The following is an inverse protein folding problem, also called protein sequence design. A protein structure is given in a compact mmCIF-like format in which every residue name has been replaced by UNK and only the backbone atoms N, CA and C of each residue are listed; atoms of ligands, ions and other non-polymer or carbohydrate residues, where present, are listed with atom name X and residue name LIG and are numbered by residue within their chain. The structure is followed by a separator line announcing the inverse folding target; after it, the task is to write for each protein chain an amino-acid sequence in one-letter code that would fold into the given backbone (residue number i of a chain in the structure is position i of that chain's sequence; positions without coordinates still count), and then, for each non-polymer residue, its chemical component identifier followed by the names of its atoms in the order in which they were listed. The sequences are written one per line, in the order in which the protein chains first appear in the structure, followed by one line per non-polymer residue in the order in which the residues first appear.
data_IF_274290857565
#
_entry.id   IF_274290857565
#
_cell.length_a   1.000
_cell.length_b   1.000
_cell.length_c   1.000
_cell.angle_alpha   90.00
_cell.angle_beta   90.00
_cell.angle_gamma   90.00
#
_symmetry.space_group_name_H-M   'P 1'
#
loop_
_entity.id
_entity.type
_entity.pdbx_description
1 polymer ?
#
# COMPACT_ATOMS: atom_id res chain seq x y z
N UNK A 1 -15.33 22.22 11.47
CA UNK A 1 -15.58 20.92 11.54
C UNK A 1 -14.38 20.01 13.00
N UNK A 2 -15.88 19.77 13.40
CA UNK A 2 -14.82 19.03 14.40
C UNK A 2 -14.51 17.40 14.36
N UNK A 3 -13.39 16.88 14.49
CA UNK A 3 -12.97 16.33 13.63
C UNK A 3 -13.25 14.61 15.47
N UNK A 4 -13.57 14.13 14.78
CA UNK A 4 -14.09 12.64 16.13
C UNK A 4 -13.04 11.67 16.29
N UNK A 5 -11.86 12.43 16.34
CA UNK A 5 -10.64 11.26 17.04
C UNK A 5 -10.27 11.83 18.48
N UNK A 6 -10.23 10.37 19.25
CA UNK A 6 -9.71 10.33 20.73
C UNK A 6 -8.88 11.31 21.23
N UNK A 7 -8.53 11.95 22.47
CA UNK A 7 -7.32 12.90 22.68
C UNK A 7 -6.22 12.58 22.80
N UNK A 8 -4.86 13.16 22.10
CA UNK A 8 -3.58 12.53 21.60
C UNK A 8 -2.87 11.39 22.97
N UNK A 9 -3.28 11.60 24.08
CA UNK A 9 -2.86 11.01 25.03
C UNK A 9 -3.50 9.67 25.25
N UNK A 10 -4.55 9.46 24.86
CA UNK A 10 -5.36 8.65 24.56
C UNK A 10 -5.00 7.56 23.39
N UNK A 11 -4.76 7.75 22.40
CA UNK A 11 -4.46 7.34 21.41
C UNK A 11 -3.14 6.92 20.99
N UNK A 12 -2.14 7.45 21.99
CA UNK A 12 -0.54 7.01 22.58
C UNK A 12 -1.02 5.76 23.17
N UNK A 13 -1.40 5.69 24.49
CA UNK A 13 -2.03 4.66 25.27
C UNK A 13 -2.12 3.37 24.52
N UNK A 14 -2.86 3.75 23.91
CA UNK A 14 -3.42 2.62 22.86
C UNK A 14 -2.61 1.99 22.28
N UNK A 15 -1.67 2.78 21.27
CA UNK A 15 -0.85 2.57 20.22
C UNK A 15 0.65 1.79 20.78
N UNK A 16 0.85 2.35 22.12
CA UNK A 16 1.93 1.77 22.60
C UNK A 16 1.39 0.70 23.31
N UNK A 17 0.51 0.31 24.00
CA UNK A 17 -0.03 -1.23 24.15
C UNK A 17 -0.34 -2.34 22.90
N UNK A 18 -0.44 -1.94 21.61
CA UNK A 18 -0.54 -2.54 20.64
C UNK A 18 0.78 -2.81 20.54
N UNK A 19 1.96 -1.89 20.53
CA UNK A 19 3.35 -1.98 20.10
C UNK A 19 3.88 -3.12 20.85
N UNK A 20 3.50 -2.74 22.28
CA UNK A 20 3.98 -3.95 23.31
C UNK A 20 3.93 -5.56 23.25
N UNK A 21 1.73 -5.67 23.20
CA UNK A 21 1.69 -6.85 22.47
C UNK A 21 2.28 -7.82 21.59
N UNK A 22 2.13 -7.01 20.30
CA UNK A 22 2.62 -7.54 19.08
C UNK A 22 4.12 -7.71 19.32
N UNK A 23 5.30 -6.65 19.92
CA UNK A 23 6.71 -6.88 20.14
C UNK A 23 6.79 -8.14 20.97
N UNK A 24 5.84 -8.33 21.86
CA UNK A 24 5.73 -10.00 22.87
C UNK A 24 5.75 -11.17 22.22
N UNK A 25 5.55 -10.98 20.77
CA UNK A 25 4.68 -11.79 19.90
C UNK A 25 6.22 -11.85 18.49
N UNK A 26 7.01 -11.30 18.87
CA UNK A 26 7.81 -10.93 17.53
C UNK A 26 7.51 -10.36 16.37
N UNK A 27 6.55 -9.46 16.79
CA UNK A 27 6.06 -8.61 15.43
C UNK A 27 6.49 -7.34 15.82
N UNK A 28 7.70 -6.46 16.23
CA UNK A 28 8.13 -5.45 17.04
C UNK A 28 8.23 -4.25 15.75
N UNK A 29 8.10 -4.59 14.37
CA UNK A 29 8.00 -3.56 13.88
C UNK A 29 6.78 -3.40 12.97
N UNK A 30 5.44 -4.08 13.23
CA UNK A 30 4.39 -3.52 12.98
C UNK A 30 3.47 -2.26 13.40
N UNK A 31 3.64 -2.09 14.85
CA UNK A 31 3.38 -1.62 15.93
C UNK A 31 4.89 -1.11 16.47
N UNK A 32 5.14 0.38 16.68
CA UNK A 32 6.08 0.60 17.77
C UNK A 32 5.92 2.27 18.11
N UNK A 33 7.05 2.04 19.32
CA UNK A 33 6.94 3.53 19.95
C UNK A 33 8.60 3.91 20.23
N UNK A 34 8.87 5.06 19.74
CA UNK A 34 10.69 5.16 19.70
C UNK A 34 10.55 6.88 20.14
N UNK A 35 11.79 7.39 20.38
CA UNK A 35 12.02 8.82 20.89
C UNK A 35 11.34 10.14 19.63
N UNK A 36 10.92 9.67 18.46
CA UNK A 36 10.40 10.14 17.56
C UNK A 36 9.00 9.90 17.49
N UNK A 37 8.78 8.90 17.75
CA UNK A 37 6.72 8.59 17.61
C UNK A 37 6.38 7.37 17.58
N UNK A 38 4.88 7.47 18.08
CA UNK A 38 4.24 6.05 17.69
C UNK A 38 4.26 5.76 16.08
N UNK A 39 4.10 4.58 15.71
CA UNK A 39 4.62 4.46 13.93
C UNK A 39 3.30 2.87 13.84
N UNK A 40 2.89 3.06 12.66
CA UNK A 40 2.32 2.04 11.98
C UNK A 40 2.66 1.18 10.93
N UNK A 41 3.03 -0.14 10.42
CA UNK A 41 3.92 0.15 9.10
C UNK A 41 3.25 -1.61 8.70
N UNK A 42 2.59 -1.43 8.50
CA UNK A 42 2.21 -3.14 7.62
C UNK A 42 2.71 -3.41 6.49
N UNK A 43 3.96 -3.30 5.68
CA UNK A 43 4.98 -3.19 4.89
C UNK A 43 4.03 -3.69 3.26
N UNK A 44 2.95 -3.00 3.26
CA UNK A 44 2.04 -3.51 2.26
C UNK A 44 2.22 -1.57 1.51
N UNK A 45 2.76 -0.77 2.33
CA UNK A 45 2.75 0.63 2.08
C UNK A 45 1.65 1.57 2.96
N UNK A 46 0.94 0.68 4.23
CA UNK A 46 0.01 1.41 4.60
C UNK A 46 0.47 1.87 6.20
N UNK A 47 0.76 3.13 6.37
CA UNK A 47 1.06 3.54 7.32
C UNK A 47 0.85 4.60 8.22
N UNK A 48 0.90 4.72 9.64
CA UNK A 48 0.39 5.61 10.36
C UNK A 48 1.55 6.28 11.33
N UNK A 49 1.30 7.42 11.82
CA UNK A 49 1.91 8.34 12.23
C UNK A 49 1.70 8.80 13.73
N UNK A 50 2.17 9.15 14.76
CA UNK A 50 1.28 9.66 15.90
C UNK A 50 2.48 10.60 16.77
N UNK A 51 2.87 11.69 16.62
CA UNK A 51 4.02 12.91 16.76
C UNK A 51 3.39 13.31 18.31
N UNK A 52 3.28 13.05 19.43
CA UNK A 52 3.45 14.04 20.56
C UNK A 52 4.34 15.45 20.54
N UNK A 53 4.09 16.85 20.33
CA UNK A 53 4.79 17.77 20.07
C UNK A 53 4.65 18.37 21.60
N UNK A 54 5.48 19.18 22.13
CA UNK A 54 5.86 20.20 23.34
C UNK A 54 4.47 21.11 23.25
N UNK A 55 3.91 21.60 24.20
CA UNK A 55 2.81 22.69 24.93
C UNK A 55 1.73 21.67 24.32
N UNK A 56 1.75 20.65 24.67
CA UNK A 56 0.04 19.81 24.74
C UNK A 56 -0.46 19.29 23.19
N UNK A 57 0.34 19.42 22.62
CA UNK A 57 0.16 19.28 21.10
C UNK A 57 0.33 17.98 20.08
N UNK A 58 -0.24 17.64 19.05
CA UNK A 58 0.15 16.67 18.45
C UNK A 58 0.09 16.70 17.32
N UNK A 59 0.41 15.78 16.36
CA UNK A 59 -0.21 15.27 14.90
C UNK A 59 -0.13 13.80 14.40
N UNK A 60 -0.94 13.35 13.74
CA UNK A 60 -1.06 12.30 13.24
C UNK A 60 -1.43 12.22 11.74
N UNK A 61 -0.37 11.46 11.08
CA UNK A 61 -0.24 12.08 9.98
C UNK A 61 0.13 10.04 9.13
N UNK A 62 -0.35 9.63 8.09
CA UNK A 62 -0.42 8.59 7.13
C UNK A 62 -0.97 8.79 6.09
N UNK A 63 -0.63 7.31 5.47
CA UNK A 63 -1.46 7.19 4.03
C UNK A 63 -1.57 5.45 3.82
N UNK A 64 -2.43 5.24 3.74
CA UNK A 64 -3.21 4.34 2.78
C UNK A 64 -3.04 4.16 1.11
N UNK A 65 -2.25 3.24 0.75
CA UNK A 65 -2.36 2.99 -0.38
C UNK A 65 -3.43 2.78 -1.47
N UNK A 66 -4.46 2.23 -0.73
CA UNK A 66 -6.03 1.92 -1.25
C UNK A 66 -6.80 2.80 -1.17
N UNK A 67 -7.16 3.29 0.19
CA UNK A 67 -7.80 4.30 0.65
C UNK A 67 -7.46 5.39 1.15
N UNK A 68 -6.59 6.31 0.12
CA UNK A 68 -6.20 7.22 0.07
C UNK A 68 -6.47 8.18 -1.08
N UNK A 69 -7.71 8.30 -1.31
CA UNK A 69 -8.55 9.02 -2.33
C UNK A 69 -7.82 10.33 -2.31
N UNK A 70 -7.61 10.98 -1.49
CA UNK A 70 -6.96 12.50 -1.32
C UNK A 70 -5.57 12.70 -1.86
N UNK A 71 -5.29 11.58 -1.94
CA UNK A 71 -3.67 11.63 -2.95
C UNK A 71 -4.20 11.53 -4.22
N UNK A 72 -5.20 11.30 -4.91
CA UNK A 72 -5.90 10.90 -6.20
C UNK A 72 -6.99 12.32 -6.62
N UNK A 73 -6.83 13.22 -5.64
CA UNK A 73 -7.82 14.05 -5.99
C UNK A 73 -7.61 14.95 -7.03
N UNK A 74 -8.40 15.55 -7.98
CA UNK A 74 -8.46 16.59 -8.99
C UNK A 74 -9.56 17.65 -8.93
N UNK A 75 -8.60 18.47 -8.70
CA UNK A 75 -7.45 19.31 -8.35
C UNK A 75 -6.20 18.62 -7.41
N UNK A 76 -5.31 18.84 -7.67
CA UNK A 76 -4.03 18.40 -5.97
C UNK A 76 -4.83 19.02 -5.16
N UNK A 77 -5.15 18.47 -3.77
CA UNK A 77 -5.44 18.82 -2.26
C UNK A 77 -4.01 18.89 -1.73
N UNK A 78 -3.86 20.36 -1.55
CA UNK A 78 -2.34 20.20 -0.37
C UNK A 78 -2.82 20.41 0.95
N UNK A 79 -2.38 19.13 1.89
CA UNK A 79 -2.52 18.53 2.85
C UNK A 79 -2.10 19.14 3.85
N UNK A 80 -0.99 20.28 3.62
CA UNK A 80 -0.45 21.52 4.37
C UNK A 80 -0.57 22.69 4.24
N UNK A 81 -2.08 23.11 3.91
CA UNK A 81 -2.06 24.30 3.23
C UNK A 81 -2.54 25.10 4.59
N UNK A 82 -2.30 25.99 5.05
CA UNK A 82 -2.41 26.44 6.69
C UNK A 82 -2.17 26.04 7.76
N UNK A 83 -1.51 24.96 7.90
CA UNK A 83 -0.97 24.39 9.33
C UNK A 83 -0.02 24.59 9.83
N UNK A 84 -0.29 24.52 11.34
CA UNK A 84 1.41 25.43 12.20
C UNK A 84 1.86 25.26 11.83
N UNK A 85 2.86 26.43 12.12
CA UNK A 85 4.24 26.44 12.01
C UNK A 85 5.05 25.27 12.98
N UNK A 86 4.60 25.03 13.99
CA UNK A 86 5.17 23.92 15.17
C UNK A 86 4.93 22.44 14.78
N UNK A 87 4.65 21.96 13.31
CA UNK A 87 4.49 20.55 13.09
C UNK A 87 5.95 19.98 12.61
N UNK A 88 6.03 18.95 12.35
CA UNK A 88 7.42 18.12 12.39
C UNK A 88 7.91 18.48 10.21
N UNK A 89 7.97 19.54 9.50
CA UNK A 89 7.23 19.94 8.84
C UNK A 89 8.47 19.36 7.98
N UNK A 90 9.75 18.76 7.82
CA UNK A 90 10.69 18.18 6.99
C UNK A 90 10.13 17.01 6.67
N UNK A 91 9.52 16.20 7.53
CA UNK A 91 9.05 14.81 7.27
C UNK A 91 7.79 14.83 6.71
N UNK A 92 6.81 15.72 7.08
CA UNK A 92 5.51 16.04 6.37
C UNK A 92 5.89 16.63 4.73
N UNK A 93 7.07 16.96 4.84
CA UNK A 93 7.04 17.61 3.59
C UNK A 93 7.58 16.50 2.19
N UNK A 94 8.90 15.65 3.09
CA UNK A 94 9.23 14.64 2.26
C UNK A 94 7.91 13.32 1.93
N UNK A 95 7.39 13.39 2.74
CA UNK A 95 5.86 12.38 2.52
C UNK A 95 5.06 12.73 1.32
N UNK A 96 4.80 14.45 1.31
CA UNK A 96 3.90 15.17 0.68
C UNK A 96 4.53 14.93 -1.35
N UNK A 97 5.90 14.79 -1.16
CA UNK A 97 6.84 14.84 -2.34
C UNK A 97 6.59 13.60 -2.48
N UNK A 98 6.94 12.67 -2.16
CA UNK A 98 6.80 11.01 -2.31
C UNK A 98 5.56 10.65 -2.62
N UNK A 99 4.46 11.60 -2.68
CA UNK A 99 2.81 11.13 -3.09
C UNK A 99 2.39 10.03 -1.74
N UNK A 100 3.27 9.82 -0.98
CA UNK A 100 3.14 9.25 0.92
C UNK A 100 2.20 9.87 1.57
N UNK A 101 1.59 11.07 1.58
CA UNK A 101 0.26 11.60 2.51
C UNK A 101 -0.92 11.78 1.86
N UNK A 102 -1.97 10.84 2.73
CA UNK A 102 -2.91 11.11 2.84
C UNK A 102 -3.47 11.66 3.89
N UNK A 103 -3.44 11.86 4.93
CA UNK A 103 -3.53 12.78 5.91
C UNK A 103 -2.91 13.21 6.65
N UNK A 104 -3.09 14.87 7.11
CA UNK A 104 -2.42 15.36 7.76
C UNK A 104 -3.75 15.82 9.11
N UNK A 105 -3.77 15.27 10.62
CA UNK A 105 -4.42 15.65 11.40
C UNK A 105 -3.41 16.67 12.62
N UNK A 106 -3.93 17.99 12.98
CA UNK A 106 -2.89 17.98 14.12
C UNK A 106 -4.22 18.62 15.52
N UNK A 107 -3.27 18.03 16.59
CA UNK A 107 -4.38 18.89 18.13
C UNK A 107 -3.43 20.08 18.27
N UNK A 108 -4.77 21.10 18.67
CA UNK A 108 -3.91 22.03 19.61
C UNK A 108 -5.25 22.11 20.16
N UNK A 109 -4.78 23.18 21.28
CA UNK A 109 -6.15 23.79 22.00
C UNK A 109 -7.27 22.73 22.31
N UNK A 110 -7.17 21.92 22.62
CA UNK A 110 -7.97 20.38 23.38
C UNK A 110 -8.73 19.64 21.72
N UNK A 111 -8.73 19.82 20.54
CA UNK A 111 -9.32 19.61 19.75
C UNK A 111 -8.72 19.46 18.18
N UNK A 112 -8.72 18.53 17.40
CA UNK A 112 -8.20 18.14 16.43
C UNK A 112 -8.61 19.00 15.33
N UNK A 113 -7.98 19.59 14.38
CA UNK A 113 -8.24 19.91 12.98
C UNK A 113 -7.28 19.68 11.83
N UNK A 114 -7.69 19.71 10.57
CA UNK A 114 -7.01 19.25 9.16
C UNK A 114 -7.40 19.93 8.40
N UNK A 115 -6.62 19.93 7.29
CA UNK A 115 -7.33 20.91 6.02
C UNK A 115 -8.78 20.16 5.61
N UNK A 116 -9.60 21.53 4.88
CA UNK A 116 -10.84 21.11 4.57
C UNK A 116 -10.53 20.05 3.19
N UNK A 117 -11.60 18.91 3.68
CA UNK A 117 -11.81 18.19 1.85
C UNK A 117 -12.93 18.90 0.97
N UNK A 118 -12.51 18.81 -0.47
CA UNK A 118 -13.53 19.95 -1.19
C UNK A 118 -14.63 18.88 -0.92
N UNK A 119 -15.25 17.65 -0.50
CA UNK A 119 -16.13 16.72 -0.80
C UNK A 119 -16.21 16.17 0.79
N UNK A 120 -17.33 15.78 1.30
CA UNK A 120 -17.50 15.67 2.86
C UNK A 120 -16.94 13.82 3.05
N UNK A 121 -16.60 13.44 1.90
CA UNK A 121 -17.09 11.71 1.71
C UNK A 121 -15.73 11.62 0.92
N UNK A 122 -14.64 12.19 0.86
CA UNK A 122 -13.47 12.00 0.39
C UNK A 122 -12.53 10.89 1.62
N UNK A 123 -12.34 9.75 1.28
CA UNK A 123 -11.73 8.71 2.29
C UNK A 123 -10.22 9.29 2.26
N UNK A 124 -9.44 9.30 3.20
CA UNK A 124 -8.17 9.68 3.37
C UNK A 124 -6.87 8.73 4.01
N UNK A 125 -7.53 7.31 4.02
CA UNK A 125 -6.95 6.13 4.94
C UNK A 125 -6.73 6.39 6.18
N UNK A 126 -7.29 7.23 7.13
CA UNK A 126 -7.26 7.23 8.74
C UNK A 126 -7.79 5.98 9.34
N UNK A 127 -9.02 5.47 8.80
CA UNK A 127 -9.73 4.49 9.20
C UNK A 127 -8.75 3.03 9.15
N UNK A 128 -8.28 3.16 8.03
CA UNK A 128 -7.40 1.38 7.50
C UNK A 128 -6.25 1.95 7.87
N UNK A 129 -5.38 2.64 8.13
CA UNK A 129 -3.78 3.14 8.84
C UNK A 129 -3.69 3.24 10.83
N UNK A 130 -4.76 3.28 10.74
CA UNK A 130 -4.94 4.60 12.37
C UNK A 130 -6.17 3.50 13.01
N UNK A 131 -7.00 3.17 12.08
CA UNK A 131 -8.22 2.66 12.82
C UNK A 131 -8.43 1.63 13.95
N UNK A 132 -7.36 1.01 14.69
CA UNK A 132 -7.18 0.39 15.44
C UNK A 132 -6.86 1.20 16.93
N UNK A 133 -6.33 2.44 16.87
CA UNK A 133 -6.11 3.47 17.85
C UNK A 133 -7.19 4.49 18.05
N UNK A 134 -7.96 4.40 17.39
CA UNK A 134 -9.27 5.67 17.05
C UNK A 134 -9.88 5.83 18.43
N UNK A 135 -10.69 4.52 18.59
CA UNK A 135 -11.56 4.56 19.52
C UNK A 135 -11.34 3.27 20.20
N UNK A 136 -12.53 3.06 21.80
CA UNK A 136 -11.18 2.16 22.83
C UNK A 136 -12.32 0.70 22.33
N UNK A 137 -13.25 0.63 21.40
CA UNK A 137 -14.13 -0.64 21.17
C UNK A 137 -12.66 -1.18 20.04
N UNK A 138 -12.48 -0.13 18.63
CA UNK A 138 -11.32 -0.91 17.48
C UNK A 138 -10.08 -1.18 18.48
N UNK A 139 -9.43 -0.37 19.81
CA UNK A 139 -8.37 -0.89 20.02
C UNK A 139 -8.40 -2.25 21.21
N UNK A 140 -9.87 -2.43 21.29
CA UNK A 140 -9.83 -3.93 22.15
C UNK A 140 -10.07 -4.55 21.08
N UNK A 141 -11.13 -4.81 20.08
CA UNK A 141 -10.94 -5.67 18.91
C UNK A 141 -9.69 -5.82 18.29
N UNK A 142 -8.89 -4.96 18.33
CA UNK A 142 -7.33 -5.17 17.32
C UNK A 142 -6.71 -6.00 18.52
N UNK A 143 -6.21 -6.02 19.59
CA UNK A 143 -5.67 -6.58 20.49
C UNK A 143 -6.44 -7.92 21.12
N UNK A 144 -7.73 -8.32 20.79
CA UNK A 144 -8.34 -9.86 20.18
C UNK A 144 -8.01 -10.42 18.92
N UNK A 145 -7.38 -9.51 17.94
CA UNK A 145 -7.05 -9.97 17.03
C UNK A 145 -5.45 -10.30 17.17
N UNK A 146 -4.62 -9.46 17.70
CA UNK A 146 -3.43 -10.18 18.51
C UNK A 146 -3.06 -11.30 19.07
N UNK A 147 -4.60 -11.83 20.02
CA UNK A 147 -4.19 -13.16 20.61
C UNK A 147 -4.44 -13.84 19.38
N UNK A 148 -6.07 -13.84 18.92
CA UNK A 148 -6.44 -15.24 18.10
C UNK A 148 -5.82 -15.54 16.82
N UNK A 149 -5.30 -14.16 16.04
CA UNK A 149 -4.73 -14.18 14.51
C UNK A 149 -3.18 -14.52 14.52
N UNK A 150 -2.54 -13.58 15.49
CA UNK A 150 -1.18 -13.37 15.36
C UNK A 150 -0.68 -14.22 16.08
N UNK A 151 -0.96 -14.19 17.27
CA UNK A 151 -0.94 -15.28 18.33
C UNK A 151 -1.18 -16.94 17.84
N UNK A 152 -1.70 -16.63 16.86
CA UNK A 152 -2.40 -18.19 16.33
C UNK A 152 -3.40 -19.24 17.89
N UNK A 153 -3.76 -18.63 18.70
CA UNK A 153 -4.40 -19.15 19.71
C UNK A 153 -5.55 -19.57 19.35
N UNK A 154 -6.18 -20.88 19.39
CA UNK A 154 -7.03 -21.59 18.85
C UNK A 154 -8.00 -22.29 19.89
N UNK A 155 -9.21 -21.18 19.98
CA UNK A 155 -9.89 -21.42 21.44
C UNK A 155 -10.81 -22.74 21.31
N UNK A 156 -11.25 -23.29 22.65
CA UNK A 156 -12.11 -24.17 22.83
C UNK A 156 -13.63 -23.98 22.47
N UNK A 157 -13.74 -22.65 22.93
CA UNK A 157 -15.09 -22.12 23.17
C UNK A 157 -14.93 -20.24 22.66
N UNK A 158 -14.95 -20.05 21.34
CA UNK A 158 -14.69 -18.76 20.53
C UNK A 158 -15.34 -18.00 21.48
N UNK A 159 -16.97 -17.76 21.56
CA UNK A 159 -17.40 -17.04 22.18
C UNK A 159 -16.93 -15.95 23.44
N UNK A 160 -16.86 -17.21 24.83
CA UNK A 160 -16.86 -17.52 25.93
C UNK A 160 -14.99 -16.60 25.78
N UNK A 161 -13.95 -17.22 24.69
CA UNK A 161 -13.03 -17.00 24.88
C UNK A 161 -12.66 -15.26 24.23
N UNK A 162 -13.38 -14.90 23.71
CA UNK A 162 -13.71 -13.78 22.93
C UNK A 162 -14.06 -13.00 23.83
N UNK A 163 -15.00 -12.65 24.94
CA UNK A 163 -15.30 -11.95 25.78
C UNK A 163 -14.33 -12.07 27.23
N UNK A 164 -13.38 -13.02 27.14
CA UNK A 164 -12.38 -12.95 28.16
C UNK A 164 -11.50 -12.26 28.00
N UNK A 165 -10.72 -12.02 26.61
CA UNK A 165 -9.72 -11.57 25.43
C UNK A 165 -10.23 -10.09 26.15
N UNK A 166 -11.57 -9.78 25.30
CA UNK A 166 -11.80 -8.62 25.63
C UNK A 166 -11.88 -8.06 26.73
N UNK A 167 -12.34 -8.16 28.18
CA UNK A 167 -11.82 -7.87 29.57
C UNK A 167 -10.33 -8.12 29.76
N UNK A 168 -9.39 -8.12 29.77
CA UNK A 168 -8.33 -8.75 29.38
C UNK A 168 -7.26 -7.18 28.49
N UNK A 169 -7.40 -7.16 27.28
CA UNK A 169 -7.22 -5.85 26.32
C UNK A 169 -8.17 -4.22 27.18
N UNK A 170 -9.20 -4.66 27.64
CA UNK A 170 -9.56 -3.20 28.51
C UNK A 170 -8.79 -3.36 29.62
N UNK A 171 -8.53 -3.84 30.52
CA UNK A 171 -7.39 -3.90 31.31
C UNK A 171 -5.88 -3.39 31.43
N UNK A 172 -5.49 -3.74 29.59
CA UNK A 172 -4.01 -3.52 29.18
C UNK A 172 -4.43 -1.90 28.67
N UNK A 173 -5.18 -1.55 28.08
CA UNK A 173 -5.36 -0.17 27.70
C UNK A 173 -5.95 0.97 28.85
N UNK A 174 -6.62 0.30 30.02
CA UNK A 174 -6.73 0.94 31.25
C UNK A 174 -5.70 1.53 31.72
N UNK A 175 -4.58 0.19 32.10
CA UNK A 175 -3.00 0.59 32.17
C UNK A 175 -1.86 0.93 31.75
N UNK A 176 -2.44 1.48 30.29
CA UNK A 176 -1.40 2.12 29.32
C UNK A 176 -1.86 3.14 29.72
N UNK A 177 -2.95 3.38 29.51
CA UNK A 177 -3.46 5.44 29.63
C UNK A 177 -3.12 5.90 31.16
N UNK A 178 -3.15 4.62 32.65
CA UNK A 178 -2.95 5.69 33.17
C UNK A 178 -0.71 4.83 33.73
N UNK A 179 -0.50 4.62 32.89
CA UNK A 179 1.30 4.78 33.01
C UNK A 179 1.82 3.59 33.93
N UNK A 180 0.89 2.74 34.21
CA UNK A 180 0.99 1.56 35.20
C UNK A 180 0.70 0.05 34.43
N UNK A 181 1.10 -0.02 33.42
CA UNK A 181 1.68 -1.21 32.50
C UNK A 181 2.40 -1.67 32.91
N UNK A 182 2.17 -2.98 33.63
CA UNK A 182 3.25 -4.31 33.83
C UNK A 182 3.24 -5.40 33.29
N UNK A 183 4.00 -5.92 34.17
CA UNK A 183 3.96 -7.86 33.33
C UNK A 183 2.91 -8.81 33.51
N UNK A 184 1.73 -8.40 34.59
CA UNK A 184 0.78 -8.88 34.95
C UNK A 184 -0.28 -8.60 34.31
N UNK A 185 -0.42 -7.29 34.10
CA UNK A 185 -1.44 -6.81 32.58
C UNK A 185 -1.39 -7.26 31.57
N UNK A 186 -0.03 -7.38 30.91
CA UNK A 186 0.44 -8.12 29.58
C UNK A 186 0.28 -9.33 29.38
N UNK A 187 0.74 -10.06 30.81
CA UNK A 187 0.57 -11.80 30.90
C UNK A 187 -0.96 -11.95 30.91
N UNK A 188 -1.19 -11.13 31.22
CA UNK A 188 -2.83 -10.98 31.56
C UNK A 188 -4.03 -11.12 30.59
N UNK A 189 -3.00 -10.69 29.48
CA UNK A 189 -3.64 -10.49 27.72
C UNK A 189 -3.01 -12.01 27.35
N UNK A 190 -1.56 -11.96 27.16
CA UNK A 190 -1.23 -12.74 26.17
C UNK A 190 -0.90 -14.00 26.87
N UNK A 191 -0.91 -14.52 27.83
CA UNK A 191 -0.52 -15.95 29.00
C UNK A 191 -1.62 -16.80 28.41
N UNK A 192 -2.80 -16.23 26.93
CA UNK A 192 -3.72 -17.21 26.64
C UNK A 192 -3.29 -18.20 25.44
N UNK A 193 -1.77 -17.89 25.39
CA UNK A 193 -1.48 -18.25 23.91
C UNK A 193 -0.54 -19.33 23.92
N UNK A 194 -0.70 -20.54 23.25
CA UNK A 194 0.02 -21.68 23.30
C UNK A 194 1.23 -21.60 23.06
N UNK A 195 2.52 -21.99 23.27
CA UNK A 195 3.77 -21.72 22.76
C UNK A 195 3.76 -22.64 22.19
N UNK A 196 2.91 -23.35 22.05
CA UNK A 196 3.34 -25.01 21.41
C UNK A 196 2.15 -25.33 19.69
N UNK A 197 1.26 -24.26 19.17
CA UNK A 197 0.54 -24.50 18.09
C UNK A 197 1.49 -24.21 17.30
N UNK A 198 1.00 -25.23 15.69
CA UNK A 198 2.06 -24.44 15.05
C UNK A 198 1.91 -23.26 13.81
N UNK A 199 3.29 -22.65 14.02
CA UNK A 199 3.11 -21.43 13.13
C UNK A 199 3.10 -21.47 12.22
N UNK A 200 1.88 -21.29 11.15
CA UNK A 200 1.44 -21.07 9.67
C UNK A 200 0.28 -19.86 10.35
N UNK A 201 0.23 -18.77 9.89
CA UNK A 201 -0.90 -17.82 9.80
C UNK A 201 -0.39 -16.71 10.67
N UNK A 202 0.30 -16.29 9.30
CA UNK A 202 0.45 -14.18 9.30
C UNK A 202 -1.03 -13.93 8.86
N UNK A 203 -1.15 -12.54 9.55
CA UNK A 203 -2.84 -12.13 8.78
C UNK A 203 -2.69 -12.15 7.35
N UNK A 204 -3.55 -12.53 7.22
CA UNK A 204 -4.53 -12.55 5.28
C UNK A 204 -5.09 -10.99 5.72
N UNK A 205 -4.82 -10.14 5.24
CA UNK A 205 -5.61 -9.00 4.63
C UNK A 205 -7.14 -9.42 4.60
N UNK A 206 -8.19 -9.03 6.09
CA UNK A 206 -9.24 -8.98 5.88
C UNK A 206 -10.10 -7.44 5.35
N UNK A 207 -9.70 -6.89 4.30
CA UNK A 207 -9.98 -6.02 3.46
C UNK A 207 -11.70 -6.53 3.20
N UNK A 208 -12.19 -6.04 2.64
CA UNK A 208 -13.85 -6.39 1.90
C UNK A 208 -12.95 -6.36 0.67
N UNK A 209 -13.77 -7.47 0.27
CA UNK A 209 -13.16 -7.84 -1.26
C UNK A 209 -13.99 -6.81 -1.90
N UNK A 210 -12.74 -6.11 -3.19
CA UNK A 210 -13.02 -5.64 -4.03
C UNK A 210 -11.98 -6.07 -5.13
N UNK A 211 -12.80 -6.13 -6.57
CA UNK A 211 -11.61 -6.87 -7.56
C UNK A 211 -10.53 -6.10 -8.41
N UNK A 212 -9.21 -5.91 -7.28
CA UNK A 212 -8.48 -5.61 -8.06
C UNK A 212 -6.53 -6.36 -7.85
N UNK A 213 -5.86 -6.25 -9.71
CA UNK A 213 -4.93 -7.45 -9.78
C UNK A 213 -4.24 -7.17 -8.65
N UNK A 214 -3.39 -8.29 -7.84
CA UNK A 214 -2.61 -8.08 -7.53
C UNK A 214 -1.44 -7.85 -7.50
N UNK A 215 -0.20 -6.87 -7.03
CA UNK A 215 1.33 -7.19 -7.29
C UNK A 215 1.85 -8.18 -6.47
N UNK A 216 1.94 -8.99 -6.32
CA UNK A 216 2.94 -9.75 -5.49
C UNK A 216 4.66 -9.38 -5.91
N UNK A 217 4.73 -8.54 -4.91
CA UNK A 217 6.43 -8.97 -4.67
C UNK A 217 7.29 -9.67 -3.83
N UNK A 218 8.13 -10.29 -4.14
CA UNK A 218 8.91 -11.10 -2.77
C UNK A 218 9.49 -10.57 -1.50
N UNK A 219 8.59 -10.43 -0.58
CA UNK A 219 9.78 -10.07 1.03
C UNK A 219 9.51 -11.55 1.31
N UNK A 220 10.35 -12.70 0.78
CA UNK A 220 11.03 -13.51 1.53
C UNK A 220 12.27 -13.24 2.46
N UNK A 221 12.23 -12.45 3.26
CA UNK A 221 13.09 -11.85 4.62
C UNK A 221 12.50 -11.58 6.47
N UNK A 222 11.47 -12.23 6.97
CA UNK A 222 11.34 -11.77 8.08
C UNK A 222 12.28 -12.81 9.16
N UNK A 223 12.78 -11.93 9.96
CA UNK A 223 13.78 -13.28 11.20
C UNK A 223 12.37 -13.96 11.48
N UNK A 224 12.50 -15.45 11.64
CA UNK A 224 12.76 -16.74 12.41
C UNK A 224 11.38 -16.61 13.80
N UNK A 225 10.02 -16.46 13.64
CA UNK A 225 9.60 -16.92 14.50
C UNK A 225 9.37 -18.72 14.96
N UNK A 226 10.21 -18.27 16.05
CA UNK A 226 10.69 -19.78 17.25
C UNK A 226 10.62 -19.64 18.45
N UNK A 227 9.82 -18.48 18.91
CA UNK A 227 10.19 -18.12 20.38
C UNK A 227 8.61 -18.25 21.08
N UNK A 228 8.50 -18.63 21.91
CA UNK A 228 7.26 -18.43 22.83
C UNK A 228 7.27 -16.48 23.09
N UNK A 229 6.24 -16.44 23.63
CA UNK A 229 6.26 -15.14 24.31
C UNK A 229 6.76 -14.31 24.94
N UNK A 230 7.80 -13.34 24.67
CA UNK A 230 8.54 -12.27 24.81
C UNK A 230 8.08 -11.54 25.87
N UNK A 231 7.30 -11.56 27.04
CA UNK A 231 6.89 -10.52 27.93
C UNK A 231 8.00 -9.19 28.26
N UNK A 232 9.12 -9.69 28.03
CA UNK A 232 10.39 -8.26 28.87
C UNK A 232 10.60 -7.82 27.55
N UNK A 233 10.72 -8.16 26.16
CA UNK A 233 10.40 -7.38 24.64
C UNK A 233 9.65 -6.31 24.72
N UNK A 234 7.94 -7.05 25.39
CA UNK A 234 6.88 -6.15 25.19
C UNK A 234 6.91 -5.42 26.57
N UNK A 235 7.16 -5.75 27.65
CA UNK A 235 7.66 -4.64 28.52
C UNK A 235 8.53 -3.20 28.35
N UNK A 236 9.96 -4.09 27.59
CA UNK A 236 10.53 -2.41 27.06
C UNK A 236 10.27 -1.74 26.31
N UNK A 237 9.22 -1.73 25.44
CA UNK A 237 8.79 -1.11 24.66
C UNK A 237 7.35 -0.62 25.35
N UNK A 238 6.56 -0.73 26.12
CA UNK A 238 5.64 -0.11 27.49
C UNK A 238 6.63 1.38 28.30
N UNK A 239 8.00 0.39 28.88
CA UNK A 239 8.85 2.11 29.30
C UNK A 239 9.30 2.72 28.03
N UNK A 240 9.59 2.24 26.97
CA UNK A 240 10.10 3.30 25.72
C UNK A 240 8.82 4.25 25.43
N UNK A 241 7.81 4.15 25.63
CA UNK A 241 6.52 4.39 25.35
C UNK A 241 6.21 5.22 26.69
N UNK A 242 6.37 5.28 27.76
CA UNK A 242 6.63 6.03 29.22
C UNK A 242 4.82 5.28 29.51
N UNK A 243 4.60 4.07 28.81
CA UNK A 243 3.27 3.49 29.97
C UNK A 243 3.78 3.02 31.29
N UNK A 244 4.89 3.12 31.84
CA UNK A 244 5.07 2.67 33.28
C UNK A 244 5.02 3.34 34.09
N UNK A 245 5.14 3.41 35.13
CA UNK A 245 5.87 3.98 36.38
C UNK A 245 6.95 4.69 35.96
N UNK A 246 7.73 4.13 35.82
CA UNK A 246 9.64 4.12 35.61
C UNK A 246 9.60 5.00 33.99
N UNK A 247 8.70 4.76 33.06
CA UNK A 247 8.77 5.39 31.81
C UNK A 247 8.62 7.03 31.42
N UNK A 248 9.53 7.48 30.69
CA UNK A 248 9.42 9.28 30.58
C UNK A 248 8.23 8.98 29.10
N UNK A 249 7.08 9.56 28.69
CA UNK A 249 6.45 9.87 27.65
C UNK A 249 7.38 10.71 26.59
N UNK A 250 7.71 10.01 25.82
CA UNK A 250 8.29 11.01 24.07
C UNK A 250 7.97 12.25 24.02
N UNK A 251 8.28 13.00 24.27
CA UNK A 251 7.96 14.09 23.79
C UNK A 251 8.65 15.02 22.75
N UNK A 252 8.05 15.43 21.24
CA UNK A 252 9.40 16.16 20.14
C UNK A 252 9.14 17.92 20.50
N UNK A 253 10.37 18.33 20.07
CA UNK A 253 10.60 20.11 20.20
C UNK A 253 9.46 20.47 19.15
N UNK A 254 8.91 21.75 19.59
CA UNK A 254 7.76 22.27 18.08
C UNK A 254 8.77 23.03 17.06
N UNK A 255 8.65 22.56 16.14
CA UNK A 255 9.86 23.42 14.80
C UNK A 255 9.53 24.61 14.38
N UNK A 256 10.65 25.28 14.04
CA UNK A 256 10.91 26.42 13.68
C UNK A 256 9.82 26.93 12.99
N UNK A 257 9.38 26.49 11.55
CA UNK A 257 8.44 26.64 11.00
C UNK A 257 8.07 25.88 9.74
N UNK A 258 7.70 26.23 8.80
CA UNK A 258 7.34 25.82 7.11
C UNK A 258 8.84 25.44 7.05
N UNK A 259 9.53 24.86 6.09
CA UNK A 259 10.47 25.38 4.94
C UNK A 259 9.82 26.00 3.72
N UNK A 260 10.45 26.29 2.32
CA UNK A 260 10.13 26.27 1.79
C UNK A 260 9.69 24.75 0.84
N UNK A 261 8.61 24.78 0.46
CA UNK A 261 7.83 23.64 -0.11
C UNK A 261 7.39 24.32 -1.52
N UNK A 262 7.26 22.95 -2.11
CA UNK A 262 6.16 22.48 -3.57
C UNK A 262 4.89 22.41 -3.42
N UNK A 263 3.80 22.73 -4.29
CA UNK A 263 2.91 22.35 -4.51
C UNK A 263 2.78 21.70 -5.68
N UNK A 264 1.81 20.24 -5.68
CA UNK A 264 1.76 19.49 -6.54
C UNK A 264 0.42 20.34 -7.70
N UNK A 265 0.81 20.46 -9.31
CA UNK A 265 -0.25 20.60 -9.81
C UNK A 265 -1.21 19.20 -11.12
N UNK A 266 -0.47 18.63 -10.52
CA UNK A 266 -0.96 17.55 -11.21
C UNK A 266 -1.55 16.50 -9.91
N UNK A 267 -2.60 15.70 -9.89
CA UNK A 267 -2.53 14.50 -8.74
C UNK A 267 -2.02 13.05 -9.44
N UNK A 268 -1.87 12.26 -8.45
CA UNK A 268 -1.44 10.72 -9.39
C UNK A 268 -2.08 10.86 -10.51
N UNK A 269 -3.59 10.37 -10.69
CA UNK A 269 -4.16 9.90 -11.13
C UNK A 269 -4.32 10.72 -12.34
N UNK A 270 -4.02 12.32 -12.25
CA UNK A 270 -3.98 13.11 -13.66
C UNK A 270 -2.66 12.81 -14.25
N UNK A 271 -1.59 12.71 -13.49
CA UNK A 271 -0.46 12.40 -14.13
C UNK A 271 -0.24 10.78 -15.15
N UNK A 272 -0.81 9.74 -14.04
CA UNK A 272 -0.91 8.88 -14.98
C UNK A 272 -1.72 8.62 -16.15
N UNK A 273 -3.01 9.70 -16.45
CA UNK A 273 -3.53 9.52 -17.44
C UNK A 273 -3.37 10.66 -18.51
N UNK A 274 -2.54 11.49 -17.91
CA UNK A 274 -1.04 12.33 -18.86
C UNK A 274 -0.72 11.44 -19.92
N UNK A 275 0.08 10.60 -19.21
CA UNK A 275 1.08 9.57 -19.56
C UNK A 275 0.15 8.52 -20.92
N UNK A 276 -1.06 8.11 -20.06
CA UNK A 276 -1.83 7.37 -21.19
C UNK A 276 -2.49 7.62 -22.10
N UNK A 277 -2.75 9.13 -22.17
CA UNK A 277 -3.73 9.93 -22.85
C UNK A 277 -2.51 10.27 -24.30
N UNK A 278 -0.86 10.24 -23.41
CA UNK A 278 -0.05 10.12 -24.57
C UNK A 278 0.34 9.08 -25.43
N UNK A 279 0.36 8.26 -24.43
CA UNK A 279 0.65 6.44 -24.70
C UNK A 279 -0.81 6.34 -26.20
N UNK A 280 -1.60 6.63 -25.92
CA UNK A 280 -3.00 6.66 -27.30
C UNK A 280 -2.00 7.67 -28.21
N UNK A 281 -1.87 8.76 -28.08
CA UNK A 281 -1.23 9.51 -29.05
C UNK A 281 -0.01 8.89 -30.10
N UNK A 282 0.71 7.97 -29.18
CA UNK A 282 2.30 7.66 -29.78
C UNK A 282 1.81 6.68 -30.84
N UNK A 283 2.58 6.83 -31.85
CA UNK A 283 3.15 6.27 -32.80
C UNK A 283 4.05 5.13 -31.99
N UNK A 284 3.98 3.48 -32.40
CA UNK A 284 5.33 2.71 -32.20
C UNK A 284 6.22 3.13 -33.00
N UNK A 285 7.22 2.70 -31.90
CA UNK A 285 8.81 2.78 -32.49
C UNK A 285 9.05 1.48 -33.37
N UNK A 286 9.52 1.40 -34.68
CA UNK A 286 10.07 0.23 -35.38
C UNK A 286 11.24 -0.34 -34.55
N UNK A 287 10.68 -1.71 -34.39
CA UNK A 287 11.99 -3.07 -33.36
C UNK A 287 12.04 -4.16 -34.35
N UNK A 288 13.09 -4.43 -34.24
CA UNK A 288 13.17 -5.94 -34.76
C UNK A 288 12.12 -6.58 -34.42
N UNK A 289 11.64 -7.80 -34.94
CA UNK A 289 10.82 -9.02 -34.59
C UNK A 289 11.58 -9.90 -33.72
N UNK A 290 11.25 -9.97 -32.40
CA UNK A 290 12.08 -11.22 -31.69
C UNK A 290 12.02 -12.70 -32.52
N UNK A 291 13.35 -13.03 -32.67
CA UNK A 291 13.64 -14.29 -32.98
C UNK A 291 12.57 -15.52 -32.33
N UNK A 292 11.77 -16.31 -32.93
CA UNK A 292 10.78 -17.35 -32.03
C UNK A 292 11.66 -18.10 -30.98
N UNK A 293 11.10 -18.08 -30.08
CA UNK A 293 11.63 -18.87 -28.82
C UNK A 293 10.80 -19.98 -28.38
N UNK A 294 11.64 -20.78 -27.29
CA UNK A 294 10.59 -22.06 -26.81
C UNK A 294 9.49 -21.33 -26.16
N UNK A 295 9.43 -20.21 -25.26
CA UNK A 295 8.33 -19.66 -24.56
C UNK A 295 7.31 -19.16 -25.51
N UNK A 296 7.63 -18.68 -26.66
CA UNK A 296 6.67 -18.60 -27.88
C UNK A 296 5.43 -19.38 -28.28
N UNK A 297 6.56 -20.30 -28.64
CA UNK A 297 6.07 -21.81 -28.84
C UNK A 297 5.29 -22.01 -28.04
N UNK A 298 5.39 -22.55 -26.53
CA UNK A 298 4.43 -22.67 -25.63
C UNK A 298 3.46 -22.19 -25.45
N UNK A 299 3.31 -20.67 -25.31
CA UNK A 299 2.06 -19.72 -25.45
C UNK A 299 0.92 -20.13 -26.19
N UNK A 300 1.72 -20.47 -27.60
CA UNK A 300 1.01 -20.55 -28.86
C UNK A 300 0.49 -22.08 -29.08
N UNK A 301 0.85 -22.82 -28.39
CA UNK A 301 0.53 -24.45 -28.70
C UNK A 301 -0.95 -24.33 -27.43
N UNK A 302 -0.49 -23.79 -26.01
CA UNK A 302 -1.37 -23.34 -25.15
C UNK A 302 -2.77 -22.75 -25.69
N UNK A 303 -2.45 -21.40 -26.47
CA UNK A 303 -3.73 -20.99 -27.07
C UNK A 303 -3.74 -21.40 -28.00
N UNK A 304 -3.76 -22.33 -29.02
CA UNK A 304 -4.38 -23.12 -29.66
C UNK A 304 -5.23 -24.42 -29.52
N UNK A 305 -4.60 -24.83 -28.43
CA UNK A 305 -5.33 -25.97 -27.50
C UNK A 305 -7.06 -25.45 -27.05
N UNK A 306 -7.14 -24.21 -27.16
CA UNK A 306 -7.97 -23.66 -26.34
C UNK A 306 -8.90 -22.38 -27.29
N UNK A 307 -8.40 -22.99 -28.73
CA UNK A 307 -9.23 -22.16 -30.10
C UNK A 307 -10.13 -22.43 -29.90
N UNK A 308 -11.52 -20.97 -30.22
CA UNK A 308 -11.08 -19.80 -30.13
C UNK A 308 -10.50 -18.95 -29.11
N UNK A 309 -9.51 -18.32 -29.09
CA UNK A 309 -9.19 -17.94 -28.29
C UNK A 309 -8.34 -16.48 -28.38
N UNK A 310 -8.62 -15.35 -27.80
CA UNK A 310 -7.84 -14.42 -27.47
C UNK A 310 -7.38 -13.83 -26.05
N UNK A 311 -6.11 -13.91 -25.78
CA UNK A 311 -5.50 -13.24 -24.72
C UNK A 311 -4.77 -11.88 -25.13
N UNK A 312 -4.82 -10.86 -24.29
CA UNK A 312 -4.75 -9.74 -23.81
C UNK A 312 -3.79 -8.82 -22.43
N UNK A 313 -2.82 -9.01 -22.29
CA UNK A 313 -1.64 -8.52 -21.87
C UNK A 313 -1.46 -7.39 -21.97
N UNK A 314 -1.52 -6.33 -20.40
CA UNK A 314 -0.33 -5.20 -20.17
C UNK A 314 0.76 -6.50 -18.87
N UNK A 315 1.97 -5.86 -18.99
CA UNK A 315 2.77 -6.14 -18.37
C UNK A 315 3.95 -5.39 -18.10
N UNK A 316 4.25 -5.30 -16.90
CA UNK A 316 5.66 -4.61 -16.66
C UNK A 316 6.42 -5.49 -15.73
N UNK A 317 7.67 -4.80 -14.73
CA UNK A 317 8.12 -5.47 -14.35
C UNK A 317 7.74 -6.35 -12.94
N UNK A 318 6.44 -5.81 -12.21
CA UNK A 318 6.06 -5.96 -11.10
C UNK A 318 4.75 -6.08 -11.31
N UNK A 319 4.12 -5.68 -12.40
CA UNK A 319 2.73 -6.55 -12.69
C UNK A 319 2.43 -6.70 -14.00
N UNK A 320 0.80 -7.58 -13.93
CA UNK A 320 0.56 -7.99 -14.68
C UNK A 320 -1.25 -8.35 -14.83
N UNK A 321 -1.47 -7.62 -15.99
CA UNK A 321 -3.08 -7.26 -16.02
C UNK A 321 -3.39 -8.07 -17.24
N UNK A 322 -4.52 -8.89 -17.20
CA UNK A 322 -5.20 -9.34 -18.48
C UNK A 322 -6.69 -8.60 -18.81
N UNK A 323 -6.80 -8.29 -20.05
CA UNK A 323 -7.89 -7.42 -20.54
C UNK A 323 -9.07 -8.51 -21.44
N UNK A 324 -10.14 -8.32 -21.43
CA UNK A 324 -11.39 -8.85 -22.32
C UNK A 324 -11.71 -8.13 -23.61
N UNK A 325 -11.21 -9.15 -24.60
CA UNK A 325 -11.30 -7.73 -26.34
C UNK A 325 -11.78 -9.22 -26.76
N UNK A 326 -11.74 -10.27 -26.78
CA UNK A 326 -12.10 -11.18 -27.62
C UNK A 326 -12.94 -12.38 -27.08
N UNK A 327 -12.61 -14.07 -27.23
CA UNK A 327 -13.34 -15.34 -27.12
C UNK A 327 -12.21 -15.37 -26.21
N UNK A 328 -12.63 -15.87 -24.65
CA UNK A 328 -11.98 -16.48 -23.25
C UNK A 328 -11.39 -17.48 -23.79
N UNK A 329 -10.65 -17.94 -23.44
CA UNK A 329 -9.68 -19.22 -23.53
C UNK A 329 -10.82 -20.54 -22.71
N UNK A 330 -10.90 -21.79 -22.96
CA UNK A 330 -12.11 -22.51 -22.62
C UNK A 330 -11.78 -23.16 -21.25
N UNK A 331 -12.08 -23.23 -20.56
CA UNK A 331 -11.60 -24.17 -19.05
C UNK A 331 -11.32 -25.61 -19.52
N UNK A 332 -10.83 -26.29 -19.07
CA UNK A 332 -10.43 -27.86 -18.99
C UNK A 332 -11.02 -28.21 -17.34
N UNK A 333 -11.61 -29.71 -17.91
CA UNK A 333 -12.31 -30.19 -16.67
C UNK A 333 -11.31 -30.67 -15.62
N UNK A 334 -11.80 -30.00 -14.30
CA UNK A 334 -10.78 -30.11 -13.28
C UNK A 334 -9.68 -28.79 -13.11
N UNK A 335 -9.85 -27.43 -14.06
CA UNK A 335 -9.50 -26.26 -14.20
C UNK A 335 -10.76 -25.44 -13.30
N UNK A 336 -10.02 -24.81 -11.90
CA UNK A 336 -10.53 -23.67 -10.90
C UNK A 336 -10.84 -22.60 -12.31
N UNK A 337 -11.36 -22.22 -11.48
CA UNK A 337 -12.00 -20.25 -12.37
C UNK A 337 -10.74 -19.48 -12.46
N UNK A 338 -9.48 -20.11 -12.17
CA UNK A 338 -8.24 -19.02 -12.26
C UNK A 338 -7.45 -19.61 -12.82
N UNK A 339 -7.29 -20.91 -13.22
CA UNK A 339 -6.65 -22.06 -13.62
C UNK A 339 -5.42 -21.11 -15.07
N UNK A 340 -6.80 -21.37 -15.36
CA UNK A 340 -6.37 -20.76 -17.53
C UNK A 340 -5.25 -19.59 -16.74
N UNK A 341 -5.84 -18.60 -16.45
CA UNK A 341 -5.01 -16.82 -16.02
C UNK A 341 -4.53 -17.39 -15.41
N UNK A 342 -3.63 -18.32 -14.43
CA UNK A 342 -2.67 -18.29 -13.85
C UNK A 342 -1.51 -18.66 -15.02
N UNK A 343 -1.52 -19.62 -15.80
CA UNK A 343 -1.19 -20.35 -16.46
C UNK A 343 -0.81 -19.86 -17.93
N UNK A 344 -1.74 -18.76 -18.30
CA UNK A 344 -1.14 -17.92 -19.45
C UNK A 344 -0.32 -16.80 -18.97
N UNK A 345 -1.22 -16.33 -17.70
CA UNK A 345 0.10 -15.26 -17.10
C UNK A 345 1.61 -15.43 -17.06
N UNK A 346 1.82 -16.79 -16.39
CA UNK A 346 3.23 -17.40 -16.25
C UNK A 346 4.08 -17.71 -17.42
N UNK A 347 3.05 -17.84 -18.71
CA UNK A 347 3.71 -18.17 -19.93
C UNK A 347 4.16 -17.23 -20.27
N UNK A 348 3.03 -16.05 -20.29
CA UNK A 348 3.60 -14.66 -20.72
C UNK A 348 4.47 -13.78 -20.25
N UNK A 349 4.76 -14.18 -18.92
CA UNK A 349 6.09 -13.45 -17.65
C UNK A 349 7.13 -14.56 -18.34
N UNK A 350 7.17 -15.39 -18.90
CA UNK A 350 8.36 -16.17 -19.19
C UNK A 350 9.13 -15.82 -20.59
N UNK A 351 7.54 -15.69 -21.94
CA UNK A 351 7.69 -15.20 -22.92
C UNK A 351 8.55 -13.66 -22.60
N UNK A 352 7.99 -12.49 -22.10
CA UNK A 352 8.34 -11.19 -21.47
C UNK A 352 9.95 -11.33 -21.32
N UNK A 353 10.30 -11.89 -20.41
CA UNK A 353 11.54 -12.29 -20.09
C UNK A 353 12.56 -12.54 -20.96
N UNK A 354 11.99 -13.75 -22.00
CA UNK A 354 12.71 -13.95 -23.33
C UNK A 354 13.11 -13.58 -24.39
N UNK A 355 12.29 -12.64 -24.34
CA UNK A 355 12.19 -11.47 -25.77
C UNK A 355 12.74 -10.02 -25.08
N UNK A 356 13.80 -9.90 -23.57
CA UNK A 356 13.75 -8.48 -23.07
C UNK A 356 15.26 -8.37 -24.30
N UNK A 357 15.29 -7.32 -24.46
CA UNK A 357 16.51 -6.29 -25.22
C UNK A 357 17.22 -5.79 -24.54
N UNK A 358 18.36 -5.66 -24.05
CA UNK A 358 19.18 -4.61 -23.61
C UNK A 358 18.87 -3.59 -24.33
N UNK A 359 18.83 -3.09 -25.80
CA UNK A 359 18.64 -1.36 -26.31
C UNK A 359 17.15 -1.40 -26.26
N UNK A 360 16.05 -2.15 -26.61
CA UNK A 360 14.67 -1.61 -26.47
C UNK A 360 13.99 -2.00 -25.80
N UNK A 361 14.31 -2.76 -24.80
CA UNK A 361 13.58 -3.16 -23.38
C UNK A 361 12.35 -4.21 -23.54
N UNK A 362 11.66 -4.68 -22.90
CA UNK A 362 10.25 -5.22 -23.19
C UNK A 362 9.05 -4.60 -23.28
N UNK A 363 8.64 -5.05 -24.04
CA UNK A 363 6.85 -4.94 -25.16
C UNK A 363 6.09 -4.62 -23.62
N UNK A 364 5.23 -3.73 -23.40
CA UNK A 364 4.43 -3.09 -22.42
C UNK A 364 2.88 -4.37 -22.81
N UNK A 365 2.77 -4.64 -23.80
CA UNK A 365 1.08 -5.13 -24.24
C UNK A 365 1.41 -5.94 -25.03
N UNK A 366 0.85 -7.34 -24.88
CA UNK A 366 0.78 -8.46 -25.49
C UNK A 366 -0.98 -8.97 -25.96
N UNK A 367 -0.43 -9.03 -27.06
CA UNK A 367 -1.71 -10.37 -27.98
C UNK A 367 -1.22 -11.06 -28.86
N UNK A 368 -2.22 -12.11 -28.00
CA UNK A 368 -2.41 -13.36 -29.30
C UNK A 368 -3.63 -13.82 -29.38
N UNK A 369 -3.92 -13.87 -30.39
CA UNK A 369 -5.19 -14.26 -30.99
C UNK A 369 -5.07 -15.89 -31.82
N UNK A 370 -5.32 -16.49 -31.00
CA UNK A 370 -5.74 -17.93 -31.37
C UNK A 370 -7.44 -18.17 -32.42
N UNK A 371 -7.30 -18.81 -33.77
CA UNK A 371 -8.11 -19.71 -34.24
C UNK A 371 -7.96 -20.83 -34.91
N UNK A 372 -8.94 -21.31 -35.53
CA UNK A 372 -9.01 -21.98 -36.03
C UNK A 372 -7.59 -22.09 -37.23
N UNK A 373 -7.36 -21.45 -38.17
CA UNK A 373 -6.69 -21.26 -39.29
C UNK A 373 -5.38 -20.50 -38.81
N UNK A 374 -5.05 -20.33 -37.63
CA UNK A 374 -3.53 -20.12 -37.10
C UNK A 374 -3.49 -19.31 -35.84
N UNK A 375 -2.54 -18.37 -35.76
CA UNK A 375 -2.37 -17.58 -34.33
C UNK A 375 -1.91 -16.15 -35.15
N UNK A 376 -2.36 -14.98 -34.47
CA UNK A 376 -1.42 -14.15 -34.89
C UNK A 376 -1.02 -13.37 -33.33
N UNK A 377 0.40 -12.88 -33.48
CA UNK A 377 1.04 -12.34 -31.86
C UNK A 377 1.49 -11.05 -32.60
N UNK A 378 0.85 -10.03 -31.68
CA UNK A 378 0.67 -8.47 -31.68
C UNK A 378 1.60 -8.07 -30.55
N UNK A 379 2.33 -7.07 -30.16
CA UNK A 379 3.55 -6.42 -29.18
C UNK A 379 3.28 -5.33 -29.48
N UNK A 380 3.35 -4.25 -28.05
CA UNK A 380 3.40 -2.61 -28.26
C UNK A 380 4.35 -2.56 -26.79
N UNK A 381 5.19 -1.47 -27.20
CA UNK A 381 6.35 -0.89 -26.39
C UNK A 381 6.02 0.38 -26.12
N UNK A 382 5.44 0.88 -26.98
CA UNK A 382 5.51 2.41 -26.95
C UNK A 382 4.21 2.89 -26.70
N UNK A 383 2.94 2.40 -27.81
CA UNK A 383 1.67 2.68 -27.97
C UNK A 383 0.87 2.22 -27.09
N UNK A 384 -0.39 2.59 -27.03
CA UNK A 384 -1.49 2.14 -26.07
C UNK A 384 -2.27 1.83 -27.07
N UNK A 385 -2.94 0.36 -27.10
CA UNK A 385 -2.89 -0.32 -28.33
C UNK A 385 -4.66 -0.41 -28.52
N UNK A 386 -4.97 -0.35 -29.55
CA UNK A 386 -6.14 0.15 -29.91
C UNK A 386 -7.69 -0.97 -29.32
N UNK A 387 -7.01 -2.30 -29.14
CA UNK A 387 -7.36 -3.75 -28.80
C UNK A 387 -7.69 -3.53 -27.50
N UNK A 388 -6.85 -2.52 -26.75
CA UNK A 388 -7.50 -2.41 -24.82
C UNK A 388 -8.19 -1.68 -25.08
N UNK A 389 -9.31 -1.73 -24.52
CA UNK A 389 -10.31 -0.49 -24.06
C UNK A 389 -9.68 0.58 -23.06
N UNK A 390 -9.63 1.32 -23.29
CA UNK A 390 -9.49 2.85 -22.05
C UNK A 390 -10.47 2.32 -21.22
N UNK A 391 -10.30 2.27 -19.87
CA UNK A 391 -11.48 2.65 -18.89
C UNK A 391 -10.40 3.43 -18.18
N UNK A 392 -10.74 4.86 -17.44
CA UNK A 392 -10.68 5.80 -16.69
C UNK A 392 -9.59 5.37 -15.76
N UNK A 393 -10.04 4.21 -15.11
CA UNK A 393 -9.40 3.84 -14.08
C UNK A 393 -8.29 3.26 -14.10
N UNK A 394 -7.89 2.64 -14.89
CA UNK A 394 -6.67 1.56 -15.15
C UNK A 394 -6.04 1.68 -16.29
N UNK A 395 -4.37 1.54 -16.23
CA UNK A 395 -3.39 1.41 -17.03
C UNK A 395 -2.13 1.13 -16.23
N UNK A 396 -0.97 0.71 -17.18
CA UNK A 396 0.21 0.80 -16.31
C UNK A 396 0.62 2.33 -15.41
N UNK A 397 1.32 1.59 -14.45
CA UNK A 397 1.38 3.44 -13.78
C UNK A 397 2.63 3.42 -14.03
N UNK A 398 3.01 4.88 -13.67
CA UNK A 398 3.82 5.17 -14.05
C UNK A 398 5.49 5.01 -12.87
N UNK A 399 5.10 4.09 -11.96
CA UNK A 399 6.30 3.94 -11.04
C UNK A 399 6.86 2.54 -11.51
N UNK A 400 5.97 2.13 -12.31
CA UNK A 400 6.22 1.05 -13.10
C UNK A 400 6.97 1.14 -14.67
N UNK A 401 6.87 1.99 -15.09
CA UNK A 401 6.61 2.22 -17.00
C UNK A 401 7.63 2.90 -16.71
N UNK A 402 8.75 3.67 -15.45
CA UNK A 402 10.04 4.35 -15.39
C UNK A 402 10.84 3.71 -15.23
N UNK A 403 10.85 2.89 -14.50
CA UNK A 403 12.45 1.61 -14.70
C UNK A 403 12.53 1.11 -16.19
N UNK A 404 11.34 0.73 -15.97
CA UNK A 404 11.21 0.18 -17.72
C UNK A 404 11.86 0.87 -18.94
N UNK A 405 11.52 2.14 -19.11
CA UNK A 405 11.62 2.94 -19.90
C UNK A 405 13.26 3.62 -20.09
N UNK A 406 13.58 3.67 -19.05
CA UNK A 406 14.94 4.02 -18.42
C UNK A 406 16.04 3.30 -18.96
N UNK A 407 15.46 1.75 -18.73
CA UNK A 407 16.51 1.00 -18.73
C UNK A 407 16.61 0.67 -20.68
N UNK A 408 15.98 1.60 -21.47
CA UNK A 408 15.87 1.26 -22.91
C UNK A 408 17.02 2.20 -23.54
N UNK A 409 18.13 2.38 -24.22
CA UNK A 409 18.55 3.27 -25.18
C UNK A 409 17.66 4.27 -25.21
N UNK A 410 18.72 5.56 -25.77
CA UNK A 410 17.69 6.63 -25.79
C UNK A 410 17.07 6.77 -27.02
N UNK A 411 17.39 5.95 -28.51
CA UNK A 411 16.84 5.71 -29.56
C UNK A 411 15.47 5.12 -29.76
N UNK A 412 15.07 4.16 -28.75
CA UNK A 412 13.88 3.59 -28.21
C UNK A 412 13.09 3.89 -27.15
N UNK A 413 13.43 5.12 -26.60
CA UNK A 413 12.21 5.81 -25.55
C UNK A 413 11.44 6.51 -26.17
N UNK A 414 10.02 6.44 -25.36
CA UNK A 414 9.05 6.88 -26.64
C UNK A 414 9.01 8.38 -26.05
N UNK A 415 8.43 9.51 -27.06
CA UNK A 415 8.47 10.96 -26.85
C UNK A 415 7.85 11.00 -25.41
N UNK A 416 7.03 10.30 -25.16
CA UNK A 416 6.26 10.59 -23.62
C UNK A 416 6.84 9.93 -22.51
N UNK A 417 7.81 9.79 -22.90
CA UNK A 417 8.54 9.51 -21.60
C UNK A 417 9.03 10.31 -20.88
N UNK A 418 9.07 11.56 -21.34
CA UNK A 418 9.27 12.84 -20.36
C UNK A 418 8.43 12.78 -19.29
N UNK A 419 7.26 12.66 -19.86
CA UNK A 419 6.24 12.92 -18.70
C UNK A 419 6.50 11.90 -17.54
N UNK A 420 7.36 10.83 -17.75
CA UNK A 420 7.37 10.07 -16.28
C UNK A 420 8.45 10.71 -15.04
N UNK A 421 8.58 11.99 -15.54
CA UNK A 421 9.70 12.58 -14.70
C UNK A 421 8.41 13.43 -13.42
N UNK A 422 9.09 12.46 -11.99
CA UNK A 422 8.33 13.50 -11.02
C UNK A 422 8.22 14.93 -10.95
N UNK A 423 9.05 15.42 -11.33
CA UNK A 423 9.09 16.95 -12.00
C UNK A 423 7.76 17.88 -12.20
N UNK A 424 7.44 16.96 -13.64
CA UNK A 424 6.21 17.31 -14.06
C UNK A 424 4.74 17.59 -13.54
N UNK A 425 4.55 16.80 -12.52
CA UNK A 425 3.53 16.90 -11.27
C UNK A 425 3.42 18.28 -10.72
N UNK A 426 4.88 18.89 -10.43
CA UNK A 426 4.66 20.44 -9.82
C UNK A 426 4.93 21.11 -10.71
N UNK A 427 5.22 21.17 -12.11
CA UNK A 427 5.63 22.43 -13.10
C UNK A 427 4.88 22.06 -14.10
N UNK A 428 4.06 21.19 -14.01
CA UNK A 428 2.66 20.65 -14.84
C UNK A 428 3.81 19.96 -16.45
N UNK A 429 2.96 19.40 -17.36
CA UNK A 429 3.68 19.21 -18.47
C UNK A 429 4.80 19.80 -19.31
N UNK A 430 5.37 19.39 -20.16
CA UNK A 430 6.16 20.34 -20.85
C UNK A 430 5.71 20.73 -22.52
N UNK A 431 5.66 22.32 -22.96
CA UNK A 431 4.92 22.63 -24.11
C UNK A 431 4.51 21.54 -25.05
N UNK A 432 4.66 20.52 -25.26
CA UNK A 432 4.18 19.27 -26.75
C UNK A 432 3.01 19.02 -26.14
N UNK A 433 2.45 18.65 -24.20
CA UNK A 433 1.84 17.91 -24.03
C UNK A 433 1.03 18.91 -22.73
N UNK A 434 1.06 20.19 -22.73
CA UNK A 434 0.47 20.91 -22.34
C UNK A 434 -0.94 20.81 -22.55
N UNK A 435 -1.33 20.98 -23.42
CA UNK A 435 -2.97 20.74 -24.43
C UNK A 435 -3.42 19.15 -24.50
N UNK A 436 -2.59 18.27 -23.55
CA UNK A 436 -3.76 16.93 -23.42
C UNK A 436 -4.69 17.13 -22.45
N UNK A 437 -5.94 16.27 -22.56
CA UNK A 437 -6.49 16.14 -21.46
C UNK A 437 -6.50 15.48 -20.22
N UNK A 438 -6.52 16.18 -19.26
CA UNK A 438 -6.02 15.42 -18.22
C UNK A 438 -7.01 15.20 -16.86
N UNK A 439 -8.50 15.40 -17.47
CA UNK A 439 -9.47 15.13 -16.75
C UNK A 439 -10.41 13.74 -16.22
#
# INVERSE_FOLDING_TARGET
MRIDIAAPDLLWARWGALAAALTALGHPDVYWCDADGAHHDDHGGNWARLVLVEGGRAVLFGYDHEYSDTAGLSPPLDLLAGAPGWLPWPELVRHAADDQLGYVYWYDGGHWSRVPYPESQVADGLPETAGAVLDDARARQELGEVVFSWGGHQPADLPTERAEVAVAAGRLLDAAAGGVLDGVVLAGLLGRIDPTGPADGGPGATGPADSGPGATSPADSGPGATGGVDLAAGLAVAARAGLRADGVRPVVPAAAGPPPRRIRRLSEDQHDRLVWTAMRQAEETPRPVPAPTPELTALIEWARDRAPSTLSFQVTDTSLSQHRDGATPAGRPGDDDWAAFRKAGDLVRRLRQAEADPAYGCWIFLRVAASADGVTVTRCYDSWPRWIPHEDRGGPWRSHLRPEVERRAAAYRPAWSVLLDPEVAYLGPPPPFDTLPVD
#
